data_IF_774961752030
#
_entry.id   IF_774961752030
#
_cell.length_a   1.000
_cell.length_b   1.000
_cell.length_c   1.000
_cell.angle_alpha   90.00
_cell.angle_beta   90.00
_cell.angle_gamma   90.00
#
_symmetry.space_group_name_H-M   'P 1'
#
loop_
_entity.id
_entity.type
_entity.pdbx_description
1 polymer ?
#
# COMPACT_ATOMS: atom_id res chain seq x y z
N UNK A 1 28.12 -9.13 31.99
CA UNK A 1 28.03 -8.12 31.32
C UNK A 1 28.21 -8.44 29.62
N UNK A 2 29.23 -9.06 29.23
CA UNK A 2 29.18 -9.15 27.75
C UNK A 2 27.89 -9.75 26.97
N UNK A 3 27.59 -10.50 27.81
CA UNK A 3 25.83 -11.48 26.77
C UNK A 3 24.98 -10.33 26.92
N UNK A 4 24.55 -9.35 27.90
CA UNK A 4 23.56 -8.14 28.19
C UNK A 4 23.80 -7.53 26.51
N UNK A 5 24.92 -6.96 26.50
CA UNK A 5 25.64 -6.22 25.53
C UNK A 5 25.12 -6.90 23.56
N UNK A 6 25.52 -8.00 23.64
CA UNK A 6 25.10 -8.72 22.80
C UNK A 6 23.54 -8.97 22.23
N UNK A 7 22.88 -9.20 23.35
CA UNK A 7 21.68 -9.52 23.36
C UNK A 7 20.21 -8.71 23.01
N UNK A 8 21.01 -6.99 23.56
CA UNK A 8 20.42 -5.68 23.33
C UNK A 8 20.32 -5.27 21.90
N UNK A 9 21.01 -5.70 21.12
CA UNK A 9 21.02 -5.52 19.66
C UNK A 9 19.55 -6.68 19.14
N UNK A 10 19.89 -7.39 18.96
CA UNK A 10 18.68 -8.69 18.76
C UNK A 10 17.23 -8.12 19.26
N UNK A 11 17.13 -7.89 20.60
CA UNK A 11 16.03 -7.54 21.28
C UNK A 11 15.36 -6.20 20.41
N UNK A 12 16.48 -5.36 20.17
CA UNK A 12 15.91 -3.82 19.64
C UNK A 12 15.13 -4.38 18.25
N UNK A 13 16.33 -4.96 17.35
CA UNK A 13 16.40 -5.09 15.84
C UNK A 13 14.31 -6.33 16.40
N UNK A 14 13.99 -7.12 17.18
CA UNK A 14 12.81 -7.93 17.01
C UNK A 14 11.71 -6.74 17.59
N UNK A 15 11.88 -5.75 18.17
CA UNK A 15 11.42 -4.83 18.65
C UNK A 15 10.72 -4.13 17.43
N UNK A 16 11.67 -3.52 16.70
CA UNK A 16 11.74 -2.86 15.34
C UNK A 16 10.85 -3.02 14.31
N UNK A 17 11.18 -4.69 14.48
CA UNK A 17 10.35 -5.59 13.21
C UNK A 17 9.21 -5.93 13.51
N UNK A 18 8.82 -6.19 15.10
CA UNK A 18 7.15 -6.35 15.71
C UNK A 18 6.29 -4.68 15.53
N UNK A 19 7.15 -3.36 15.94
CA UNK A 19 5.91 -2.36 15.65
C UNK A 19 5.76 -2.11 14.38
N UNK A 20 6.89 -2.65 13.18
CA UNK A 20 7.26 -2.24 11.51
C UNK A 20 5.82 -3.09 11.16
N UNK A 21 6.03 -4.49 11.65
CA UNK A 21 4.58 -5.09 10.97
C UNK A 21 2.62 -4.53 11.72
N UNK A 22 2.98 -4.11 12.97
CA UNK A 22 1.90 -3.57 13.81
C UNK A 22 1.54 -2.63 13.18
N UNK A 23 2.43 -1.65 13.11
CA UNK A 23 2.14 -0.05 12.16
C UNK A 23 1.81 -0.38 10.74
N UNK A 24 2.54 -1.70 9.91
CA UNK A 24 1.84 -1.59 8.76
C UNK A 24 0.78 -2.77 8.50
N UNK A 25 0.09 -2.97 9.67
CA UNK A 25 -1.06 -3.65 9.87
C UNK A 25 -2.15 -2.63 10.00
N UNK A 26 -2.23 -1.93 11.18
CA UNK A 26 -2.91 -0.68 11.28
C UNK A 26 -3.33 0.32 10.79
N UNK A 27 -2.12 0.49 9.70
CA UNK A 27 -2.06 1.72 8.63
C UNK A 27 -2.96 1.12 7.55
N UNK A 28 -3.56 -0.25 7.26
CA UNK A 28 -4.02 -0.51 6.15
C UNK A 28 -5.42 0.49 6.19
N UNK A 29 -6.08 1.07 5.28
CA UNK A 29 -7.34 1.57 5.04
C UNK A 29 -7.88 0.73 5.40
N UNK A 30 -9.24 1.30 5.62
CA UNK A 30 -10.81 0.33 5.10
C UNK A 30 -11.10 -0.11 4.27
N UNK A 31 -11.54 -1.03 3.70
CA UNK A 31 -12.32 -1.34 2.23
C UNK A 31 -13.30 -1.02 2.59
N UNK A 32 -13.93 0.27 1.36
CA UNK A 32 -15.50 0.66 1.32
C UNK A 32 -16.24 -0.37 0.83
N UNK A 33 -15.78 -1.96 0.36
CA UNK A 33 -17.08 -2.12 -0.17
C UNK A 33 -17.61 -3.34 1.03
N UNK A 34 -16.51 -3.87 1.98
CA UNK A 34 -16.73 -4.81 2.99
C UNK A 34 -16.44 -4.42 4.67
N UNK A 35 -16.11 -3.04 4.59
CA UNK A 35 -15.71 -1.99 5.71
C UNK A 35 -14.34 -2.77 6.51
N UNK A 36 -13.71 -3.96 6.37
CA UNK A 36 -12.79 -4.36 6.72
C UNK A 36 -11.49 -3.44 6.90
N UNK A 37 -10.47 -4.01 7.99
CA UNK A 37 -9.37 -3.19 7.72
C UNK A 37 -8.49 -4.53 6.57
N UNK A 38 -7.99 -4.16 5.30
CA UNK A 38 -6.75 -4.75 4.92
C UNK A 38 -6.79 -4.33 3.11
N UNK A 39 -7.00 -3.03 3.25
CA UNK A 39 -6.73 -2.71 1.39
C UNK A 39 -5.05 -2.76 1.91
N UNK A 40 -4.30 -3.47 0.89
CA UNK A 40 -3.10 -3.73 0.44
C UNK A 40 -2.71 -2.87 -1.00
N UNK A 41 -1.30 -2.48 -1.12
CA UNK A 41 -1.14 -1.78 -1.82
C UNK A 41 -0.46 -2.62 -2.76
N UNK A 42 -0.83 -2.56 -4.46
CA UNK A 42 -0.81 -3.89 -5.32
C UNK A 42 0.50 -3.54 -5.89
N UNK A 43 -0.07 -2.07 -6.57
CA UNK A 43 1.28 -1.41 -7.65
C UNK A 43 1.21 0.06 -7.92
N UNK A 44 2.40 0.62 -7.93
CA UNK A 44 1.87 2.46 -8.45
C UNK A 44 2.40 2.31 -9.55
N UNK A 45 1.54 3.50 -10.33
CA UNK A 45 1.54 3.48 -11.76
C UNK A 45 2.09 4.92 -11.73
N UNK A 46 3.04 5.86 -12.18
CA UNK A 46 3.90 7.08 -11.97
C UNK A 46 3.63 7.36 -13.93
N UNK A 47 2.32 8.27 -13.85
CA UNK A 47 2.08 8.79 -15.47
C UNK A 47 2.76 10.15 -15.73
N UNK A 48 3.73 10.85 -16.82
CA UNK A 48 4.37 12.20 -16.78
C UNK A 48 2.93 13.04 -17.70
N UNK A 49 2.44 13.61 -17.31
CA UNK A 49 1.19 14.18 -17.77
C UNK A 49 1.55 15.59 -18.14
N UNK A 50 1.49 15.99 -19.36
CA UNK A 50 1.55 17.51 -19.60
C UNK A 50 0.47 18.46 -19.70
N UNK A 51 -0.09 19.07 -18.18
CA UNK A 51 -1.30 19.79 -18.25
C UNK A 51 -0.95 21.12 -18.33
N UNK A 52 -1.62 21.77 -19.47
CA UNK A 52 -1.33 23.26 -19.83
C UNK A 52 -0.31 23.55 -20.32
N UNK A 53 0.27 22.71 -20.49
CA UNK A 53 2.23 23.22 -20.86
C UNK A 53 3.12 22.53 -19.89
N UNK A 54 2.64 22.75 -18.72
CA UNK A 54 3.53 22.27 -17.84
C UNK A 54 3.37 20.67 -17.21
N UNK A 55 4.29 20.02 -17.54
CA UNK A 55 5.10 18.87 -17.11
C UNK A 55 4.13 17.94 -15.62
N UNK A 56 3.41 17.71 -15.45
CA UNK A 56 2.88 16.97 -13.84
C UNK A 56 2.72 15.56 -13.77
N UNK A 57 2.95 15.15 -12.82
CA UNK A 57 3.38 13.36 -12.24
C UNK A 57 1.48 13.22 -11.62
N UNK A 58 1.49 12.06 -12.38
CA UNK A 58 0.26 11.77 -11.97
C UNK A 58 0.63 10.53 -11.25
N UNK A 59 0.27 10.09 -10.57
CA UNK A 59 -0.04 8.81 -9.26
C UNK A 59 -1.01 8.13 -9.74
N UNK A 60 -0.98 6.63 -9.83
CA UNK A 60 -2.33 5.59 -10.01
C UNK A 60 -1.75 4.49 -9.04
N UNK A 61 -2.39 4.73 -7.52
CA UNK A 61 -2.45 3.55 -6.97
C UNK A 61 -3.23 2.47 -6.90
N UNK A 62 -2.92 1.32 -7.39
CA UNK A 62 -3.75 0.32 -7.25
C UNK A 62 -3.82 -0.31 -5.99
N UNK A 63 -5.14 -1.22 -5.45
CA UNK A 63 -5.14 -1.66 -4.04
C UNK A 63 -5.77 -2.71 -4.12
N UNK A 64 -5.78 -3.61 -3.34
CA UNK A 64 -6.70 -4.36 -2.96
C UNK A 64 -7.22 -5.01 -1.78
N UNK A 65 -8.51 -5.40 -1.22
CA UNK A 65 -8.93 -5.89 0.02
C UNK A 65 -8.16 -7.06 0.17
N UNK A 66 -7.30 -7.65 1.18
CA UNK A 66 -7.23 -9.04 1.60
C UNK A 66 -8.30 -9.79 1.77
N UNK A 67 -9.28 -9.42 2.62
CA UNK A 67 -10.56 -9.81 2.81
C UNK A 67 -11.60 -10.49 1.50
N UNK A 68 -12.10 -9.46 1.03
CA UNK A 68 -13.07 -9.13 0.25
C UNK A 68 -12.80 -9.51 -1.00
N UNK A 69 -11.44 -10.04 -1.42
CA UNK A 69 -10.70 -9.55 -2.95
C UNK A 69 -10.67 -8.44 -3.63
N UNK A 70 -11.62 -6.89 -3.46
CA UNK A 70 -11.79 -6.20 -4.05
C UNK A 70 -11.10 -5.59 -4.23
N UNK A 71 -10.99 -4.92 -5.25
CA UNK A 71 -9.75 -4.03 -6.07
C UNK A 71 -10.48 -2.29 -6.20
N UNK A 72 -9.73 -1.65 -6.11
CA UNK A 72 -9.51 -0.28 -5.77
C UNK A 72 -8.32 0.59 -6.30
N UNK A 73 -8.61 1.88 -7.35
CA UNK A 73 -7.71 2.34 -7.76
C UNK A 73 -8.15 3.66 -6.91
N UNK A 74 -6.53 4.29 -5.86
CA UNK A 74 -6.42 5.75 -5.63
C UNK A 74 -5.72 6.67 -6.83
N UNK A 75 -6.14 7.60 -7.38
CA UNK A 75 -5.84 8.72 -8.06
C UNK A 75 -6.46 10.25 -7.48
N UNK A 76 -5.26 10.82 -7.47
CA UNK A 76 -5.42 12.02 -6.45
C UNK A 76 -5.94 12.11 -5.52
N UNK A 77 -6.08 11.12 -4.66
CA UNK A 77 -6.55 10.98 -3.39
C UNK A 77 -7.80 10.71 -3.42
N UNK A 78 -8.20 10.55 -4.46
CA UNK A 78 -9.79 9.64 -4.56
C UNK A 78 -9.84 8.20 -5.05
N UNK A 79 -10.51 7.25 -3.69
CA UNK A 79 -10.46 6.02 -4.06
C UNK A 79 -11.72 5.85 -4.59
N UNK A 80 -11.50 4.80 -5.77
CA UNK A 80 -12.71 4.25 -7.17
C UNK A 80 -11.96 2.62 -7.09
N UNK A 81 -13.28 2.25 -7.81
CA UNK A 81 -13.14 0.82 -8.07
C UNK A 81 -12.30 1.04 -9.19
N UNK A 82 -11.49 0.04 -9.54
CA UNK A 82 -10.72 -0.49 -11.08
C UNK A 82 -11.84 -0.86 -11.91
N UNK A 83 -11.76 0.12 -13.13
CA UNK A 83 -12.28 0.08 -14.18
C UNK A 83 -12.07 -1.41 -14.75
N UNK A 84 -12.62 -1.75 -15.94
CA UNK A 84 -12.21 -3.39 -16.44
C UNK A 84 -11.25 -3.07 -17.43
N UNK A 85 -11.25 -2.28 -18.11
CA UNK A 85 -10.14 -1.66 -18.93
C UNK A 85 -8.73 -1.84 -18.23
N UNK A 86 -8.90 -1.48 -17.36
CA UNK A 86 -7.10 -1.34 -16.21
C UNK A 86 -6.94 -2.41 -15.73
N UNK A 87 -7.95 -3.07 -15.60
CA UNK A 87 -8.32 -4.63 -14.64
C UNK A 87 -6.47 -5.40 -14.83
N UNK A 88 -6.05 -5.10 -15.85
CA UNK A 88 -4.96 -5.88 -16.29
C UNK A 88 -3.37 -4.94 -15.59
N UNK A 89 -3.82 -3.89 -15.82
CA UNK A 89 -2.60 -3.23 -14.91
C UNK A 89 -2.58 -3.10 -13.33
N UNK A 90 -3.91 -3.28 -12.84
CA UNK A 90 -3.68 -3.60 -11.44
C UNK A 90 -3.46 -5.37 -11.10
N UNK A 91 -3.46 -5.85 -12.39
CA UNK A 91 -2.63 -7.17 -12.03
C UNK A 91 -1.21 -7.59 -12.30
N UNK A 92 -0.76 -6.73 -12.84
CA UNK A 92 0.34 -6.80 -13.93
C UNK A 92 2.05 -6.92 -12.26
N UNK A 93 1.76 -6.87 -11.27
CA UNK A 93 2.56 -6.71 -10.59
C UNK A 93 2.58 -7.81 -8.94
N UNK A 94 0.77 -8.17 -9.15
CA UNK A 94 0.68 -8.45 -7.79
C UNK A 94 0.98 -10.27 -7.84
#
# INVERSE_FOLDING_TARGET
MIIAILVAPVVLLVVIVVIGAIVGRFSRRRCPACMQRGLKQMSVVRAETVVDGHEALDYRTYLRCEKCGTRFKLHQGILSGVPDDEMSEATRFG
#
